data_IF_704656332970
#
_entry.id   IF_704656332970
#
_cell.length_a   1.000
_cell.length_b   1.000
_cell.length_c   1.000
_cell.angle_alpha   90.00
_cell.angle_beta   90.00
_cell.angle_gamma   90.00
#
_symmetry.space_group_name_H-M   'P 1'
#
loop_
_entity.id
_entity.type
_entity.pdbx_description
1 polymer ?
#
# COMPACT_ATOMS: atom_id res chain seq x y z
N UNK A 1 0.47 -11.32 -12.65
CA UNK A 1 0.27 -11.84 -11.59
C UNK A 1 -0.65 -11.01 -10.50
N UNK A 2 -1.66 -11.88 -10.60
CA UNK A 2 -3.12 -11.65 -9.21
C UNK A 2 -2.66 -11.93 -8.19
N UNK A 3 -1.76 -10.93 -7.78
CA UNK A 3 -1.48 -11.48 -6.19
C UNK A 3 -2.93 -10.60 -5.60
N UNK A 4 -3.42 -11.98 -5.29
CA UNK A 4 -4.82 -11.07 -4.62
C UNK A 4 -4.23 -10.26 -3.20
N UNK A 5 -5.22 -9.21 -3.46
CA UNK A 5 -4.91 -8.03 -2.71
C UNK A 5 -5.30 -8.44 -0.86
N UNK A 6 -5.75 -9.68 -0.90
CA UNK A 6 -6.25 -10.37 0.41
C UNK A 6 -4.67 -10.78 1.21
N UNK A 7 -3.95 -11.13 -0.15
CA UNK A 7 -2.52 -11.51 0.76
C UNK A 7 -1.59 -10.18 1.08
N UNK A 8 -1.83 -9.04 0.49
CA UNK A 8 -1.19 -8.08 0.88
C UNK A 8 -1.38 -7.11 2.36
N UNK A 9 -3.04 -7.37 3.38
CA UNK A 9 -3.30 -7.30 4.25
C UNK A 9 -2.62 -8.07 5.52
N UNK A 10 -2.79 -9.39 5.30
CA UNK A 10 -2.34 -10.33 6.09
C UNK A 10 -0.92 -10.56 6.22
N UNK A 11 -0.45 -10.25 4.88
CA UNK A 11 1.48 -10.14 4.95
C UNK A 11 1.90 -8.74 6.39
N UNK A 12 1.45 -7.69 5.92
CA UNK A 12 1.46 -6.26 6.39
C UNK A 12 1.51 -6.86 7.92
N UNK A 13 0.22 -6.90 8.43
CA UNK A 13 -0.30 -7.49 9.74
C UNK A 13 0.79 -8.36 10.46
N UNK A 14 0.98 -9.74 9.75
CA UNK A 14 1.85 -10.38 9.97
C UNK A 14 3.48 -10.36 10.40
N UNK A 15 3.99 -9.26 9.36
CA UNK A 15 5.59 -8.98 9.38
C UNK A 15 5.92 -7.69 9.77
N UNK A 16 4.58 -6.69 10.64
CA UNK A 16 4.85 -5.25 10.87
C UNK A 16 4.13 -5.37 12.06
N UNK A 17 4.73 -5.64 13.36
CA UNK A 17 3.48 -5.92 15.19
C UNK A 17 3.03 -4.48 15.00
N UNK A 18 1.97 -4.47 15.28
CA UNK A 18 1.53 -3.06 15.73
C UNK A 18 0.82 -1.91 14.68
N UNK A 19 0.79 -2.95 13.15
CA UNK A 19 -0.21 -2.42 12.25
C UNK A 19 -1.34 -3.21 12.38
N UNK A 20 -2.45 -2.37 11.70
CA UNK A 20 -3.59 -3.07 11.74
C UNK A 20 -4.14 -2.07 10.61
N UNK A 21 -4.39 -2.99 9.25
CA UNK A 21 -5.35 -2.92 8.03
C UNK A 21 -6.51 -2.54 8.28
N UNK A 22 -7.37 -1.24 7.85
CA UNK A 22 -8.93 -0.99 8.60
C UNK A 22 -9.61 -0.70 7.05
N UNK A 23 -9.19 -1.16 6.41
CA UNK A 23 -9.69 -1.29 4.86
C UNK A 23 -9.13 -2.26 4.14
N UNK A 24 -9.82 -2.82 2.75
CA UNK A 24 -8.98 -3.85 1.93
C UNK A 24 -8.31 -3.03 1.30
N UNK A 25 -6.91 -3.37 0.45
CA UNK A 25 -5.95 -2.56 0.35
C UNK A 25 -6.95 -2.48 -0.94
N UNK A 26 -5.95 -1.47 -2.48
CA UNK A 26 -6.51 -1.31 -3.30
C UNK A 26 -4.79 -1.03 -4.25
N UNK A 27 -5.07 -1.27 -5.58
CA UNK A 27 -3.74 -0.99 -6.40
C UNK A 27 -4.12 0.59 -6.73
N UNK A 28 -2.74 1.14 -6.76
CA UNK A 28 -2.79 2.57 -7.90
C UNK A 28 -2.27 1.99 -8.81
N UNK A 29 -1.47 0.97 -9.37
CA UNK A 29 -1.40 0.98 -10.70
C UNK A 29 -2.44 -0.20 -11.47
N UNK A 30 -2.58 0.75 -12.52
CA UNK A 30 -3.73 0.25 -13.07
C UNK A 30 -3.34 -1.26 -13.58
N UNK A 31 -4.26 -2.08 -14.08
CA UNK A 31 -4.14 -3.61 -14.51
C UNK A 31 -3.80 -3.89 -15.66
N UNK A 32 -4.20 -2.46 -16.72
CA UNK A 32 -3.96 -2.28 -17.78
C UNK A 32 -1.76 -2.36 -17.88
N UNK A 33 -1.53 -1.95 -16.94
CA UNK A 33 0.28 -2.10 -17.03
C UNK A 33 0.36 -2.94 -16.20
N UNK A 34 -0.20 -3.64 -15.14
CA UNK A 34 0.56 -4.95 -14.41
C UNK A 34 0.74 -6.21 -15.10
N UNK A 35 0.55 -6.38 -16.12
CA UNK A 35 0.81 -7.17 -17.52
C UNK A 35 2.45 -6.97 -17.93
N UNK A 36 3.18 -5.83 -17.87
CA UNK A 36 3.90 -5.75 -18.37
C UNK A 36 5.08 -5.13 -17.72
N UNK A 37 4.96 -4.40 -16.71
CA UNK A 37 5.42 -4.22 -15.59
C UNK A 37 6.23 -5.02 -14.11
N UNK A 38 7.36 -5.38 -13.62
CA UNK A 38 7.41 -6.02 -12.40
C UNK A 38 7.49 -5.32 -11.60
N UNK A 39 6.35 -4.24 -11.32
CA UNK A 39 6.44 -2.86 -10.29
C UNK A 39 5.28 -2.67 -10.35
N UNK A 40 4.69 -2.52 -9.28
CA UNK A 40 3.16 -1.61 -8.38
C UNK A 40 3.25 -1.22 -7.37
N UNK A 41 2.28 -0.27 -7.34
CA UNK A 41 2.38 0.51 -5.55
C UNK A 41 0.53 0.24 -5.14
N UNK A 42 0.80 -0.35 -4.12
CA UNK A 42 -0.57 0.02 -3.47
C UNK A 42 -1.27 0.36 -2.30
N UNK A 43 -2.22 1.22 -2.05
CA UNK A 43 -2.37 1.75 -1.09
C UNK A 43 -3.43 1.05 -0.06
N UNK A 44 -2.90 1.47 1.21
CA UNK A 44 -3.70 0.75 2.50
C UNK A 44 -3.82 1.76 3.64
N UNK A 45 -4.92 1.67 4.29
CA UNK A 45 -5.73 2.26 5.03
C UNK A 45 -5.19 1.76 6.36
N UNK A 46 -4.67 2.41 7.19
CA UNK A 46 -4.88 2.33 9.20
C UNK A 46 -5.51 3.06 10.05
N UNK A 47 -5.81 2.41 11.31
CA UNK A 47 -6.91 2.85 11.62
C UNK A 47 -6.44 4.75 12.69
N UNK A 48 -5.53 4.64 12.72
CA UNK A 48 -4.39 5.63 13.08
C UNK A 48 -3.23 6.51 12.24
N UNK A 49 -3.13 7.79 12.37
CA UNK A 49 -2.04 8.37 11.94
C UNK A 49 -0.70 7.85 12.80
N UNK A 50 -1.12 7.45 13.96
CA UNK A 50 0.17 7.03 14.57
C UNK A 50 0.80 5.58 13.78
N UNK A 51 -0.17 4.96 13.60
CA UNK A 51 0.17 3.65 12.64
C UNK A 51 1.21 3.94 11.05
N UNK A 52 0.05 5.21 10.72
CA UNK A 52 0.71 5.51 9.24
C UNK A 52 2.09 5.90 9.38
N UNK A 53 2.25 6.77 10.55
CA UNK A 53 3.37 6.63 10.95
C UNK A 53 4.68 6.35 10.87
N UNK A 54 4.29 4.96 11.69
CA UNK A 54 5.12 4.05 11.98
C UNK A 54 5.81 3.22 10.25
N UNK A 55 4.54 2.98 9.78
CA UNK A 55 4.49 2.41 8.58
C UNK A 55 5.56 3.36 7.80
N UNK A 56 5.55 4.45 7.70
CA UNK A 56 6.10 5.22 6.84
C UNK A 56 7.73 5.43 7.24
N UNK A 57 8.20 5.13 8.45
CA UNK A 57 9.30 5.09 9.36
C UNK A 57 10.17 3.85 9.32
N UNK A 58 9.19 2.97 9.20
CA UNK A 58 9.67 0.85 9.00
C UNK A 58 10.30 0.97 7.82
N UNK A 59 11.25 -0.15 7.44
CA UNK A 59 11.29 -0.48 6.30
C UNK A 59 10.55 -2.49 6.04
N UNK A 60 9.64 -2.19 5.23
CA UNK A 60 8.42 -3.05 5.32
C UNK A 60 8.96 -4.53 4.05
N UNK A 61 8.94 -5.57 4.11
CA UNK A 61 9.21 -6.65 3.58
C UNK A 61 7.81 -7.38 3.45
N UNK A 62 7.53 -7.34 2.19
CA UNK A 62 6.52 -8.24 1.72
C UNK A 62 6.88 -8.98 0.31
N UNK A 63 6.33 -10.75 0.16
CA UNK A 63 7.48 -11.38 -0.47
C UNK A 63 8.69 -11.32 -0.48
N UNK A 64 9.53 -11.20 0.65
CA UNK A 64 11.07 -11.23 -0.09
C UNK A 64 11.52 -9.84 -0.14
N UNK A 65 10.61 -9.22 -0.71
CA UNK A 65 10.81 -7.52 -1.60
C UNK A 65 10.89 -6.31 -0.44
N UNK A 66 11.57 -5.71 -0.58
CA UNK A 66 12.05 -4.10 0.67
C UNK A 66 10.73 -3.24 -0.26
N UNK A 67 10.29 -2.70 0.52
CA UNK A 67 9.01 -1.88 0.50
C UNK A 67 9.33 -0.86 1.42
N UNK A 68 8.66 0.71 0.07
CA UNK A 68 8.64 1.40 0.77
C UNK A 68 7.32 2.12 1.30
N UNK A 69 7.07 2.65 2.41
CA UNK A 69 5.48 3.57 2.01
C UNK A 69 5.35 4.88 2.23
N UNK A 70 5.11 5.45 2.00
CA UNK A 70 4.34 6.89 1.80
C UNK A 70 3.40 7.34 1.84
N UNK A 71 2.89 8.59 2.35
CA UNK A 71 1.87 9.42 2.87
C UNK A 71 0.87 9.35 1.50
N UNK A 72 0.27 8.76 0.90
CA UNK A 72 -0.73 8.86 -0.36
C UNK A 72 -1.11 10.54 -0.43
N UNK A 73 -1.04 11.44 -1.39
CA UNK A 73 -1.14 12.52 -1.70
C UNK A 73 -2.49 12.39 -2.37
N UNK A 74 -3.84 12.91 -2.28
CA UNK A 74 -4.45 13.10 -3.76
C UNK A 74 -4.01 14.44 -4.13
N UNK A 75 -4.16 14.82 -5.19
CA UNK A 75 -3.63 16.18 -5.76
C UNK A 75 -5.25 16.67 -6.90
N UNK A 76 -6.30 16.87 -6.25
CA UNK A 76 -7.30 17.25 -6.85
C UNK A 76 -7.12 18.57 -7.56
N UNK A 77 -6.89 17.75 -9.12
CA UNK A 77 -6.65 19.56 -10.08
C UNK A 77 -7.87 19.93 -10.12
N UNK A 78 -8.34 20.82 -9.25
CA UNK A 78 -9.12 21.82 -9.57
C UNK A 78 -9.18 22.22 -10.97
N UNK A 79 -9.76 22.06 -12.14
CA UNK A 79 -10.43 22.44 -12.90
C UNK A 79 -11.00 23.47 -12.61
N UNK A 80 -10.65 24.74 -12.95
CA UNK A 80 -11.56 26.01 -13.02
C UNK A 80 -12.12 25.93 -14.21
N UNK A 81 -13.60 26.40 -14.11
CA UNK A 81 -14.37 26.10 -15.27
C UNK A 81 -14.52 27.56 -15.62
#
# INVERSE_FOLDING_TARGET
>A
MDYDLGVIKDKIETFNKGLKVVEAPFWLTPESKGGQQSYGSACVAFATEEETLKAIRGKHYILGESLRAEKLRITTSLTSI
#
